data_IF_753806030998
#
_entry.id   IF_753806030998
#
_cell.length_a   1.000
_cell.length_b   1.000
_cell.length_c   1.000
_cell.angle_alpha   90.00
_cell.angle_beta   90.00
_cell.angle_gamma   90.00
#
_symmetry.space_group_name_H-M   'P 1'
#
loop_
_entity.id
_entity.type
_entity.pdbx_description
1 polymer ?
#
# COMPACT_ATOMS: atom_id res chain seq x y z
N UNK A 1 37.39 49.08 16.24
CA UNK A 1 37.75 47.89 17.50
C UNK A 1 36.50 47.03 17.70
N UNK A 2 35.38 47.76 18.39
CA UNK A 2 34.45 47.42 18.73
C UNK A 2 33.34 46.96 17.76
N UNK A 3 33.35 47.41 16.70
CA UNK A 3 32.32 46.43 15.98
C UNK A 3 32.67 45.33 14.97
N UNK A 4 33.98 44.89 15.18
CA UNK A 4 34.34 43.15 14.80
C UNK A 4 34.49 42.42 15.61
N UNK A 5 34.41 42.96 17.08
CA UNK A 5 33.73 42.25 18.49
C UNK A 5 32.67 42.30 18.48
N UNK A 6 31.57 42.94 18.11
CA UNK A 6 30.15 42.62 18.22
C UNK A 6 29.61 41.64 16.78
N UNK A 7 30.52 41.64 16.23
CA UNK A 7 30.21 41.11 14.65
C UNK A 7 30.24 39.47 15.05
N UNK A 8 31.88 39.17 15.72
CA UNK A 8 32.06 37.69 16.07
C UNK A 8 31.21 36.95 17.37
N UNK A 9 30.58 38.34 18.23
CA UNK A 9 30.08 37.83 19.40
C UNK A 9 28.71 36.97 18.51
N UNK A 10 28.15 38.19 18.23
CA UNK A 10 26.82 37.74 16.92
C UNK A 10 26.92 36.32 16.12
N UNK A 11 28.32 35.79 15.64
CA UNK A 11 28.28 34.96 14.43
C UNK A 11 28.31 33.40 16.01
N UNK A 12 28.88 33.95 16.96
CA UNK A 12 29.06 32.92 18.12
C UNK A 12 27.72 32.41 18.20
N UNK A 13 26.60 33.44 18.82
CA UNK A 13 25.23 33.62 19.54
C UNK A 13 24.75 32.66 18.52
N UNK A 14 24.57 32.89 17.30
CA UNK A 14 24.04 32.03 15.89
C UNK A 14 24.18 30.65 15.68
N UNK A 15 25.70 30.29 15.84
CA UNK A 15 25.98 29.37 15.76
C UNK A 15 25.56 28.26 17.30
N UNK A 16 25.68 28.94 18.37
CA UNK A 16 25.32 28.25 19.34
C UNK A 16 23.76 27.89 19.28
N UNK A 17 22.83 28.30 18.76
CA UNK A 17 21.03 28.54 18.99
C UNK A 17 21.03 27.72 17.38
N UNK A 18 22.08 27.08 16.52
CA UNK A 18 22.06 26.16 15.57
C UNK A 18 22.29 25.51 16.43
N UNK A 19 22.83 25.02 16.91
CA UNK A 19 23.66 23.77 17.86
C UNK A 19 22.45 23.27 18.67
N UNK A 20 22.15 24.45 19.30
CA UNK A 20 20.75 23.82 20.50
C UNK A 20 19.37 23.51 19.61
N UNK A 21 19.35 23.78 18.06
CA UNK A 21 18.35 23.91 17.66
C UNK A 21 18.44 21.81 17.09
N UNK A 22 19.56 21.55 16.52
CA UNK A 22 19.98 20.29 15.65
C UNK A 22 20.02 19.40 16.83
N UNK A 23 20.46 19.70 18.29
CA UNK A 23 20.19 18.77 19.43
C UNK A 23 18.81 18.50 19.62
N UNK A 24 17.80 19.65 19.87
CA UNK A 24 16.52 19.50 20.81
C UNK A 24 15.66 19.19 18.97
N UNK A 25 16.18 18.89 17.90
CA UNK A 25 15.79 18.30 16.81
C UNK A 25 15.85 16.56 16.58
N UNK A 26 17.06 16.50 16.65
CA UNK A 26 17.45 14.62 17.01
C UNK A 26 17.26 14.59 18.34
N UNK A 27 16.51 14.64 19.53
CA UNK A 27 15.46 14.59 20.22
C UNK A 27 14.05 13.99 20.42
N UNK A 28 13.82 14.69 18.85
CA UNK A 28 12.35 14.44 18.27
C UNK A 28 12.66 13.34 17.05
N UNK A 29 13.89 12.89 16.71
CA UNK A 29 13.85 11.75 15.78
C UNK A 29 13.32 10.59 16.83
N UNK A 30 12.61 10.24 17.34
CA UNK A 30 12.05 9.06 17.81
C UNK A 30 11.85 8.59 16.21
N UNK A 31 12.32 7.89 15.90
CA UNK A 31 12.13 6.84 15.14
C UNK A 31 10.88 6.39 15.34
N UNK A 32 9.41 6.41 13.83
CA UNK A 32 8.11 5.48 14.64
C UNK A 32 9.12 4.41 14.51
N UNK A 33 8.93 3.97 15.88
CA UNK A 33 8.73 2.53 16.34
C UNK A 33 8.10 1.55 15.08
N UNK A 34 8.84 1.16 13.99
CA UNK A 34 8.33 0.43 13.21
C UNK A 34 8.00 -0.81 13.89
N UNK A 35 6.45 -0.99 14.69
CA UNK A 35 6.17 -2.18 14.83
C UNK A 35 6.30 -3.03 14.28
N UNK A 36 6.96 -3.78 13.51
CA UNK A 36 6.91 -4.79 13.03
C UNK A 36 5.46 -5.73 13.40
N UNK A 37 4.32 -5.33 12.85
CA UNK A 37 3.10 -6.38 13.43
C UNK A 37 3.80 -7.37 13.29
N UNK A 38 4.18 -8.66 13.91
CA UNK A 38 4.29 -10.07 14.25
C UNK A 38 2.88 -10.55 13.44
N UNK A 39 3.34 -11.02 11.89
CA UNK A 39 2.07 -11.39 10.95
C UNK A 39 0.62 -11.90 11.70
N UNK A 40 -0.05 -10.60 11.85
CA UNK A 40 -1.49 -10.65 12.34
C UNK A 40 -1.92 -11.14 11.24
N UNK A 41 -2.61 -12.61 11.25
CA UNK A 41 -3.32 -13.06 9.75
C UNK A 41 -4.66 -12.34 9.98
N UNK A 42 -4.71 -11.07 8.72
CA UNK A 42 -5.73 -10.31 8.92
C UNK A 42 -7.21 -11.49 8.33
N UNK A 43 -6.72 -13.10 8.14
CA UNK A 43 -7.79 -13.38 8.17
C UNK A 43 -9.02 -13.43 8.84
N UNK A 44 -8.70 -12.51 10.10
CA UNK A 44 -9.53 -12.44 11.25
C UNK A 44 -10.32 -11.34 11.85
N UNK A 45 -9.87 -10.36 10.95
CA UNK A 45 -10.16 -8.78 10.93
C UNK A 45 -11.49 -8.48 10.76
N UNK A 46 -12.84 -8.36 12.05
CA UNK A 46 -13.73 -8.22 12.09
C UNK A 46 -14.07 -6.84 11.12
N UNK A 47 -13.40 -5.74 10.87
CA UNK A 47 -13.79 -4.64 10.55
C UNK A 47 -14.08 -3.52 11.54
N UNK A 48 -13.77 -3.96 13.16
CA UNK A 48 -14.19 -3.47 14.09
C UNK A 48 -13.17 -1.96 14.51
N UNK A 49 -12.05 -2.46 14.24
CA UNK A 49 -10.62 -1.55 14.49
C UNK A 49 -10.18 -0.83 13.47
N UNK A 50 -10.07 0.47 13.46
CA UNK A 50 -9.19 1.51 12.62
C UNK A 50 -7.79 1.10 12.82
N UNK A 51 -7.76 0.51 13.90
CA UNK A 51 -6.19 0.14 13.83
C UNK A 51 -5.91 -1.06 13.15
N UNK A 52 -6.67 -2.57 13.02
CA UNK A 52 -6.49 -3.68 12.42
C UNK A 52 -6.19 -3.06 10.50
N UNK A 53 -7.37 -2.09 10.04
CA UNK A 53 -7.41 -1.86 8.93
C UNK A 53 -6.41 -1.11 8.61
N UNK A 54 -5.60 -0.40 8.90
CA UNK A 54 -4.47 0.25 8.77
C UNK A 54 -3.72 -0.40 8.85
N UNK A 55 -3.06 -1.48 9.58
CA UNK A 55 -2.27 -2.64 9.71
C UNK A 55 -1.81 -2.98 8.10
N UNK A 56 -3.92 -3.77 7.89
CA UNK A 56 -3.96 -5.01 6.79
C UNK A 56 -4.20 -4.16 5.65
N UNK A 57 -3.97 -2.38 5.54
CA UNK A 57 -3.80 -1.90 4.37
C UNK A 57 -2.08 -1.65 4.26
N UNK A 58 -1.24 -1.32 5.11
CA UNK A 58 -0.18 -1.42 5.30
C UNK A 58 0.59 -2.49 4.53
N UNK A 59 0.27 -3.69 5.37
CA UNK A 59 0.70 -4.95 5.01
C UNK A 59 0.30 -5.21 3.28
N UNK A 60 -0.90 -4.55 2.96
CA UNK A 60 -1.03 -5.06 1.85
C UNK A 60 -0.37 -4.39 0.58
N UNK A 61 0.32 -3.03 1.29
CA UNK A 61 1.05 -2.09 0.63
C UNK A 61 2.48 -2.57 0.05
N UNK A 62 3.20 -3.55 1.31
CA UNK A 62 4.23 -3.66 1.52
C UNK A 62 4.27 -5.44 0.87
N UNK A 63 3.47 -6.39 0.60
CA UNK A 63 3.46 -7.81 -0.25
C UNK A 63 3.86 -7.37 -1.53
N UNK A 64 4.68 -8.00 -1.66
CA UNK A 64 5.14 -7.95 -3.58
C UNK A 64 3.84 -8.79 -4.40
N UNK A 65 3.46 -7.85 -5.92
CA UNK A 65 2.75 -8.51 -6.27
C UNK A 65 2.75 -9.97 -6.48
N UNK A 66 2.17 -10.83 -6.11
CA UNK A 66 1.85 -12.15 -6.82
C UNK A 66 0.98 -12.40 -8.07
N UNK A 67 1.60 -13.02 -9.37
CA UNK A 67 0.95 -13.14 -10.57
C UNK A 67 -0.04 -14.77 -10.15
N UNK A 68 -0.52 -14.74 -11.28
CA UNK A 68 -1.02 -16.12 -10.89
C UNK A 68 -1.63 -16.67 -12.33
N UNK A 69 -0.57 -16.65 -13.14
CA UNK A 69 -0.12 -16.93 -14.64
C UNK A 69 -1.28 -15.95 -15.83
N UNK A 70 -1.38 -14.91 -15.38
CA UNK A 70 -2.54 -13.76 -15.94
C UNK A 70 -1.72 -11.88 -16.60
N UNK A 71 -0.58 -12.39 -16.68
CA UNK A 71 0.69 -11.37 -17.15
C UNK A 71 -0.12 -10.78 -18.06
N UNK A 72 -0.79 -11.55 -18.96
CA UNK A 72 -1.72 -10.82 -20.12
C UNK A 72 -2.39 -9.94 -19.73
N UNK A 73 -3.06 -9.95 -18.47
CA UNK A 73 -4.03 -8.52 -18.13
C UNK A 73 -3.58 -7.36 -17.49
N UNK A 74 -2.20 -7.26 -17.65
CA UNK A 74 -1.54 -6.15 -17.23
C UNK A 74 -1.87 -5.15 -18.83
N UNK A 75 -2.00 -5.55 -19.74
CA UNK A 75 -2.80 -4.44 -20.57
C UNK A 75 -4.09 -3.96 -20.32
N UNK A 76 -4.87 -4.30 -19.86
CA UNK A 76 -5.68 -3.92 -19.37
C UNK A 76 -5.94 -2.82 -17.60
N UNK A 77 -4.32 -2.31 -17.34
CA UNK A 77 -4.27 -1.53 -16.15
C UNK A 77 -4.98 -0.06 -16.47
N UNK A 78 -5.65 0.19 -15.67
CA UNK A 78 -6.86 1.77 -15.48
C UNK A 78 -7.65 1.36 -16.55
N UNK A 79 -8.04 0.68 -17.08
CA UNK A 79 -9.39 0.26 -18.10
C UNK A 79 -10.60 0.32 -16.79
N UNK A 80 -11.53 1.28 -17.24
CA UNK A 80 -13.30 1.32 -16.48
C UNK A 80 -13.84 -0.16 -16.65
N UNK A 81 -14.20 -0.78 -15.23
CA UNK A 81 -15.12 -1.79 -15.08
C UNK A 81 -15.79 -2.60 -16.36
N UNK A 82 -16.42 -1.31 -17.18
CA UNK A 82 -17.84 -1.10 -18.03
C UNK A 82 -17.37 -1.25 -19.41
N UNK A 83 -15.78 -1.02 -19.41
CA UNK A 83 -15.34 -1.19 -21.03
C UNK A 83 -14.70 -2.01 -21.81
N UNK A 84 -15.07 -3.27 -20.74
CA UNK A 84 -14.98 -4.87 -21.66
C UNK A 84 -15.64 -5.04 -22.44
N UNK A 85 -14.78 -5.25 -23.80
CA UNK A 85 -15.84 -6.60 -24.54
C UNK A 85 -16.13 -7.70 -24.11
N UNK A 86 -16.80 -8.40 -24.73
CA UNK A 86 -17.40 -10.11 -24.45
C UNK A 86 -16.21 -10.86 -24.34
N UNK A 87 -15.50 -10.77 -25.52
CA UNK A 87 -14.28 -11.82 -25.59
C UNK A 87 -13.12 -11.16 -24.61
N UNK A 88 -12.35 -9.97 -24.18
CA UNK A 88 -12.21 -9.57 -23.17
C UNK A 88 -12.31 -10.60 -21.48
N UNK A 89 -13.72 -10.06 -21.55
CA UNK A 89 -13.99 -10.65 -20.23
C UNK A 89 -14.26 -12.16 -20.31
N UNK A 90 -14.20 -13.16 -21.27
CA UNK A 90 -13.78 -14.52 -21.57
C UNK A 90 -12.05 -14.39 -21.03
N UNK A 91 -11.22 -13.61 -21.05
CA UNK A 91 -10.02 -13.79 -20.50
C UNK A 91 -9.92 -14.15 -19.13
N UNK A 92 -10.47 -13.12 -18.34
CA UNK A 92 -10.84 -12.75 -17.49
C UNK A 92 -11.34 -14.34 -16.46
N UNK A 93 -12.49 -14.15 -17.42
CA UNK A 93 -13.01 -16.09 -16.91
C UNK A 93 -12.63 -17.00 -17.00
N UNK A 94 -11.67 -17.11 -17.97
CA UNK A 94 -10.58 -18.33 -18.10
C UNK A 94 -9.88 -18.61 -17.36
N UNK A 95 -9.02 -17.35 -16.85
CA UNK A 95 -8.06 -17.20 -15.76
C UNK A 95 -8.91 -17.87 -14.15
N UNK A 96 -9.87 -16.93 -14.09
CA UNK A 96 -10.88 -17.06 -12.96
C UNK A 96 -11.11 -18.96 -12.77
N UNK A 97 -11.07 -19.69 -13.86
CA UNK A 97 -11.71 -20.90 -13.25
C UNK A 97 -10.52 -21.76 -13.36
N UNK A 98 -9.35 -21.43 -13.96
CA UNK A 98 -7.90 -22.39 -13.99
C UNK A 98 -7.86 -22.32 -11.99
N UNK A 99 -8.07 -21.06 -11.34
CA UNK A 99 -7.75 -21.28 -10.15
C UNK A 99 -8.61 -21.79 -8.75
N UNK A 100 -8.26 -22.27 -8.05
CA UNK A 100 -9.09 -22.67 -6.75
C UNK A 100 -9.83 -21.71 -5.90
N UNK A 101 -10.46 -22.01 -5.14
CA UNK A 101 -11.36 -20.97 -5.17
C UNK A 101 -10.28 -20.05 -3.78
N UNK A 102 -9.73 -20.73 -2.89
CA UNK A 102 -8.72 -19.77 -2.08
C UNK A 102 -7.77 -19.31 -2.54
N UNK A 103 -7.33 -19.23 -3.83
CA UNK A 103 -6.77 -18.58 -4.37
C UNK A 103 -7.12 -17.13 -5.24
N UNK A 104 -9.18 -17.03 -5.21
CA UNK A 104 -9.30 -16.19 -5.79
C UNK A 104 -9.21 -14.78 -4.59
N UNK A 105 -9.27 -14.87 -4.08
CA UNK A 105 -9.36 -13.64 -3.15
C UNK A 105 -7.74 -13.00 -3.34
N UNK A 106 -6.49 -13.80 -3.10
CA UNK A 106 -5.66 -13.04 -3.57
C UNK A 106 -4.87 -12.74 -4.89
N UNK A 107 -5.59 -13.49 -5.74
CA UNK A 107 -5.64 -12.82 -7.57
C UNK A 107 -6.60 -11.67 -7.29
N UNK A 108 -7.89 -11.51 -6.83
CA UNK A 108 -8.39 -10.01 -6.81
C UNK A 108 -7.70 -9.25 -6.19
N UNK A 109 -7.02 -9.41 -5.08
CA UNK A 109 -5.98 -8.41 -4.62
C UNK A 109 -4.88 -7.86 -5.38
N UNK A 110 -4.29 -9.08 -6.21
CA UNK A 110 -3.26 -8.87 -7.31
C UNK A 110 -3.49 -8.35 -8.20
N UNK A 111 -4.80 -8.20 -8.40
CA UNK A 111 -5.44 -7.01 -9.98
C UNK A 111 -5.85 -6.13 -9.15
N UNK A 112 -5.71 -5.41 -8.26
CA UNK A 112 -6.64 -4.43 -7.48
C UNK A 112 -4.87 -3.77 -7.49
N UNK A 113 -4.28 -4.21 -7.05
CA UNK A 113 -2.44 -3.89 -6.88
C UNK A 113 -1.84 -3.38 -8.37
N UNK A 114 -2.22 -3.89 -8.85
CA UNK A 114 -1.73 -3.54 -10.90
C UNK A 114 -2.71 -2.68 -10.87
N UNK A 115 -3.79 -2.11 -10.57
CA UNK A 115 -4.68 -1.14 -10.85
C UNK A 115 -5.72 -1.70 -12.07
N UNK A 116 -5.48 -2.84 -12.02
CA UNK A 116 -6.28 -3.58 -12.97
C UNK A 116 -7.92 -4.01 -12.11
N UNK A 117 -8.78 -3.53 -12.95
CA UNK A 117 -10.51 -3.45 -12.49
C UNK A 117 -10.82 -4.53 -13.21
N UNK A 118 -11.88 -5.56 -12.34
CA UNK A 118 -12.34 -6.36 -13.00
C UNK A 118 -13.90 -6.23 -13.62
N UNK A 119 -13.84 -6.60 -14.70
CA UNK A 119 -15.06 -6.17 -15.63
C UNK A 119 -16.68 -6.94 -14.82
N UNK A 120 -17.17 -5.53 -15.00
CA UNK A 120 -18.58 -5.94 -13.77
C UNK A 120 -19.62 -7.28 -14.26
N UNK A 121 -19.27 -7.96 -15.79
CA UNK A 121 -19.81 -9.31 -15.84
C UNK A 121 -19.47 -10.27 -15.21
N UNK A 122 -18.27 -10.39 -14.11
CA UNK A 122 -17.97 -11.29 -13.53
C UNK A 122 -17.72 -10.79 -11.94
N UNK A 123 -17.49 -9.72 -11.96
CA UNK A 123 -17.52 -9.07 -10.30
C UNK A 123 -18.25 -10.23 -9.23
N UNK A 124 -19.80 -10.19 -9.90
CA UNK A 124 -20.66 -11.34 -8.85
C UNK A 124 -20.27 -12.91 -8.72
N UNK A 125 -19.96 -13.80 -9.87
CA UNK A 125 -18.90 -14.49 -9.38
C UNK A 125 -17.92 -14.95 -8.58
N UNK A 126 -16.98 -13.78 -8.89
CA UNK A 126 -15.36 -13.34 -8.32
C UNK A 126 -15.67 -13.25 -6.50
N UNK A 127 -17.32 -12.67 -6.49
CA UNK A 127 -17.46 -12.07 -4.85
C UNK A 127 -18.00 -13.76 -4.23
N UNK A 128 -18.79 -14.14 -5.63
CA UNK A 128 -19.53 -15.70 -4.73
C UNK A 128 -18.31 -16.57 -4.33
N UNK A 129 -17.55 -16.51 -5.25
CA UNK A 129 -16.05 -18.00 -5.04
C UNK A 129 -15.29 -17.34 -3.51
N UNK A 130 -15.46 -16.52 -3.25
CA UNK A 130 -14.21 -15.11 -2.04
C UNK A 130 -15.04 -15.58 -1.18
N UNK A 131 -16.80 -15.56 -0.76
CA UNK A 131 -17.34 -16.12 0.23
C UNK A 131 -18.00 -17.46 0.76
N UNK A 132 -17.82 -18.30 -0.54
CA UNK A 132 -17.87 -19.79 -0.18
C UNK A 132 -16.78 -20.84 0.02
#
# INVERSE_FOLDING_TARGET
>A
MNIFIIGIASLIVLAVIAAITTLLSKHKEGEPDVVMPTSGDCSSCDGMDDKCEQVCMMEAATKDIEYYDDEELDRFRGRPSNQYTDAEVEEFATVLYTMQPHEVKGWNRSLILREINLPDQIKDEVITMIEG
#
